data_IF_191325711946
#
_entry.id   IF_191325711946
#
_cell.length_a   1.000
_cell.length_b   1.000
_cell.length_c   1.000
_cell.angle_alpha   90.00
_cell.angle_beta   90.00
_cell.angle_gamma   90.00
#
_symmetry.space_group_name_H-M   'P 1'
#
loop_
_entity.id
_entity.type
_entity.pdbx_description
1 polymer ?
#
# COMPACT_ATOMS: atom_id res chain seq x y z
N UNK A 1 -29.14 12.08 -10.82
CA UNK A 1 -28.24 11.41 -11.98
C UNK A 1 -26.66 11.42 -11.83
N UNK A 2 -26.78 12.97 -12.48
CA UNK A 2 -25.88 13.54 -12.74
C UNK A 2 -24.97 13.68 -11.41
N UNK A 3 -25.92 14.51 -10.06
CA UNK A 3 -25.33 14.40 -8.92
C UNK A 3 -24.32 13.17 -8.52
N UNK A 4 -24.52 12.06 -8.72
CA UNK A 4 -24.40 11.05 -8.24
C UNK A 4 -22.66 10.37 -8.57
N UNK A 5 -23.22 11.12 -10.22
CA UNK A 5 -21.49 10.94 -10.65
C UNK A 5 -20.69 11.40 -10.15
N UNK A 6 -20.80 12.95 -10.16
CA UNK A 6 -20.13 14.00 -9.57
C UNK A 6 -19.69 13.55 -8.50
N UNK A 7 -20.43 12.63 -7.01
CA UNK A 7 -19.91 12.53 -6.30
C UNK A 7 -18.88 11.62 -5.83
N UNK A 8 -18.92 10.48 -7.06
CA UNK A 8 -17.99 9.64 -6.88
C UNK A 8 -16.40 10.02 -7.43
N UNK A 9 -16.75 10.95 -8.23
CA UNK A 9 -15.78 11.82 -9.22
C UNK A 9 -14.73 12.41 -8.34
N UNK A 10 -15.31 13.48 -7.54
CA UNK A 10 -15.16 14.08 -6.61
C UNK A 10 -14.15 13.02 -5.72
N UNK A 11 -14.68 12.27 -5.17
CA UNK A 11 -13.90 11.33 -4.11
C UNK A 11 -12.80 10.72 -4.40
N UNK A 12 -12.78 10.46 -5.93
CA UNK A 12 -11.61 9.72 -6.66
C UNK A 12 -10.52 10.93 -6.87
N UNK A 13 -10.57 12.07 -7.25
CA UNK A 13 -10.19 13.44 -7.31
C UNK A 13 -9.11 13.78 -6.13
N UNK A 14 -10.10 13.62 -4.99
CA UNK A 14 -9.14 14.57 -3.62
C UNK A 14 -8.48 13.06 -3.19
N UNK A 15 -8.82 12.08 -3.53
CA UNK A 15 -7.54 11.17 -2.96
C UNK A 15 -6.16 11.49 -3.36
N UNK A 16 -5.48 10.98 -2.57
CA UNK A 16 -3.90 11.31 -3.04
C UNK A 16 -3.61 9.61 -3.76
N UNK A 17 -2.42 10.00 -4.69
CA UNK A 17 -2.29 8.67 -5.13
C UNK A 17 -1.64 7.84 -4.24
N UNK A 18 -0.78 8.22 -3.45
CA UNK A 18 -0.09 7.45 -2.19
C UNK A 18 -1.38 6.45 -1.79
N UNK A 19 -2.18 7.24 -0.91
CA UNK A 19 -3.15 6.40 -0.52
C UNK A 19 -3.97 5.42 -1.33
N UNK A 20 -3.91 6.01 -2.42
CA UNK A 20 -4.77 4.58 -3.50
C UNK A 20 -3.78 3.67 -3.57
N UNK A 21 -2.77 3.76 -4.00
CA UNK A 21 -0.96 2.63 -3.38
C UNK A 21 -0.71 1.79 -2.02
N UNK A 22 -1.49 2.90 -1.04
CA UNK A 22 -1.25 2.01 -0.08
C UNK A 22 -2.36 1.11 0.33
N UNK A 23 -3.73 1.88 -0.22
CA UNK A 23 -4.68 0.60 0.03
C UNK A 23 -4.80 -0.94 -0.93
N UNK A 24 -4.15 -1.12 -1.85
CA UNK A 24 -3.88 -2.23 -2.80
C UNK A 24 -2.59 -2.82 -1.71
N UNK A 25 -1.55 -2.42 -1.52
CA UNK A 25 -0.49 -2.96 -0.62
C UNK A 25 -1.06 -3.55 0.63
N UNK A 26 -2.47 -2.71 1.13
CA UNK A 26 -3.18 -3.55 2.62
C UNK A 26 -3.73 -4.74 1.70
N UNK A 27 -4.81 -4.26 0.94
CA UNK A 27 -5.43 -5.32 0.57
C UNK A 27 -4.30 -6.81 0.03
N UNK A 28 -3.03 -6.43 -0.37
CA UNK A 28 -2.58 -7.96 -0.12
C UNK A 28 -1.50 -8.65 0.83
N UNK A 29 -1.35 -7.19 1.91
CA UNK A 29 -1.18 -8.22 2.71
C UNK A 29 -2.05 -8.75 3.72
N UNK A 30 -3.28 -8.36 3.77
CA UNK A 30 -4.47 -8.97 4.65
C UNK A 30 -4.70 -10.30 4.11
N UNK A 31 -4.44 -10.33 2.56
CA UNK A 31 -4.28 -11.63 1.70
C UNK A 31 -3.63 -12.53 2.31
N UNK A 32 -2.13 -12.23 2.81
CA UNK A 32 -1.36 -13.13 3.14
C UNK A 32 -1.04 -13.72 4.84
N UNK A 33 -1.77 -12.57 5.47
CA UNK A 33 -1.79 -12.89 7.05
C UNK A 33 -2.84 -13.71 7.67
N UNK A 34 -2.89 -14.27 8.74
CA UNK A 34 -3.70 -14.38 9.50
C UNK A 34 -4.51 -13.63 10.10
N UNK A 35 -3.99 -12.75 10.67
CA UNK A 35 -4.59 -11.11 11.99
C UNK A 35 -4.76 -10.06 11.18
N UNK A 36 -5.42 -10.30 10.35
CA UNK A 36 -5.52 -9.16 9.48
C UNK A 36 -6.10 -7.59 10.54
N UNK A 37 -6.35 -8.23 11.82
CA UNK A 37 -7.07 -6.90 12.41
C UNK A 37 -5.59 -5.77 12.83
N UNK A 38 -4.41 -6.82 12.68
CA UNK A 38 -3.15 -5.97 13.33
C UNK A 38 -2.43 -5.92 12.18
N UNK A 39 -3.11 -5.47 11.26
CA UNK A 39 -2.26 -5.10 9.73
C UNK A 39 -2.97 -3.43 9.90
N UNK A 40 -1.71 -2.95 10.22
CA UNK A 40 -1.63 -1.19 9.50
C UNK A 40 -0.62 -0.88 8.99
N UNK A 41 -1.18 0.18 7.59
CA UNK A 41 0.10 0.88 7.21
C UNK A 41 0.42 2.52 7.22
N UNK A 42 1.45 2.62 7.27
CA UNK A 42 1.78 4.24 7.24
C UNK A 42 2.33 4.73 6.38
N UNK A 43 1.94 5.79 5.89
CA UNK A 43 2.16 6.50 4.58
C UNK A 43 2.79 7.65 4.87
N UNK A 44 4.02 8.04 4.20
CA UNK A 44 4.46 9.31 4.66
C UNK A 44 4.93 10.01 3.37
N UNK A 45 4.43 10.56 2.83
CA UNK A 45 4.64 11.26 1.52
C UNK A 45 6.31 12.17 2.03
N UNK A 46 7.12 12.25 0.89
CA UNK A 46 8.29 13.62 1.09
C UNK A 46 8.39 13.91 0.00
N UNK A 47 8.89 15.10 -0.59
CA UNK A 47 9.61 15.09 -1.64
C UNK A 47 10.06 14.55 -2.28
N UNK A 48 9.27 13.91 -3.53
CA UNK A 48 9.52 12.92 -4.77
C UNK A 48 9.29 11.72 -4.44
N UNK A 49 9.09 11.46 -3.12
CA UNK A 49 8.03 9.97 -3.13
C UNK A 49 7.62 9.72 -1.91
N UNK A 50 7.28 8.73 -1.30
CA UNK A 50 6.24 8.21 -0.88
C UNK A 50 7.16 6.72 -0.03
N UNK A 51 6.84 6.71 1.50
CA UNK A 51 7.40 5.47 1.93
C UNK A 51 5.97 4.62 2.92
N UNK A 52 5.88 3.61 2.42
CA UNK A 52 4.90 2.95 3.10
C UNK A 52 5.04 1.58 4.02
N UNK A 53 5.34 2.06 5.07
CA UNK A 53 5.48 1.06 6.51
C UNK A 53 4.21 0.39 6.45
N UNK A 54 4.45 -1.23 7.04
CA UNK A 54 3.84 -2.27 6.76
C UNK A 54 4.16 -2.63 8.71
N UNK A 55 2.89 -2.64 9.20
CA UNK A 55 2.63 -3.36 10.35
C UNK A 55 1.89 -4.67 10.48
N UNK A 56 2.28 -5.64 11.00
CA UNK A 56 1.55 -6.81 11.27
C UNK A 56 1.65 -7.57 12.58
N UNK A 57 1.01 -8.44 12.77
CA UNK A 57 1.17 -9.11 13.92
C UNK A 57 2.67 -9.79 14.08
N UNK A 58 3.57 -10.18 14.98
CA UNK A 58 4.45 -10.84 14.67
C UNK A 58 5.02 -11.86 14.14
N UNK A 59 3.58 -12.90 14.47
CA UNK A 59 3.72 -13.84 13.91
C UNK A 59 3.43 -13.88 12.29
N UNK A 60 2.74 -13.02 12.16
CA UNK A 60 2.51 -13.01 10.42
C UNK A 60 3.47 -12.21 9.24
N UNK A 61 4.39 -11.70 10.32
CA UNK A 61 5.34 -10.69 9.28
C UNK A 61 6.35 -12.01 8.62
N UNK A 62 6.46 -12.89 8.90
CA UNK A 62 7.53 -13.80 8.22
C UNK A 62 6.51 -14.26 6.78
N UNK A 63 5.21 -13.82 6.73
CA UNK A 63 4.19 -14.27 5.30
C UNK A 63 4.35 -13.21 4.58
N UNK A 64 4.37 -12.10 5.38
CA UNK A 64 4.36 -10.84 4.46
C UNK A 64 5.64 -10.39 3.49
N UNK A 65 6.51 -11.17 4.30
CA UNK A 65 7.63 -10.94 3.56
C UNK A 65 8.05 -12.02 2.92
N UNK A 66 7.78 -13.40 3.28
CA UNK A 66 8.04 -14.45 2.39
C UNK A 66 9.21 -15.18 2.23
N UNK A 67 9.43 -16.30 1.86
CA UNK A 67 10.27 -16.86 1.49
C UNK A 67 11.98 -16.22 0.88
N UNK A 68 13.09 -16.22 1.10
CA UNK A 68 13.57 -15.21 0.71
C UNK A 68 13.64 -13.94 0.46
N UNK A 69 12.63 -13.23 0.96
CA UNK A 69 11.95 -11.93 0.61
C UNK A 69 11.35 -11.77 -0.39
N UNK A 70 10.71 -12.66 -1.07
CA UNK A 70 10.27 -12.90 -2.73
C UNK A 70 8.30 -11.79 -2.21
N UNK A 71 7.98 -12.44 -0.90
CA UNK A 71 6.52 -11.79 -1.19
C UNK A 71 7.05 -10.05 -0.88
N UNK A 72 8.05 -9.58 0.00
CA UNK A 72 8.07 -8.34 0.06
C UNK A 72 8.38 -7.83 -1.23
N UNK A 73 9.28 -8.33 -1.74
CA UNK A 73 9.92 -7.93 -3.04
C UNK A 73 8.89 -7.57 -4.26
N UNK A 74 7.98 -8.50 -4.35
CA UNK A 74 6.56 -8.98 -5.32
C UNK A 74 6.18 -7.19 -4.67
N UNK A 75 6.23 -6.95 -3.85
CA UNK A 75 4.80 -5.96 -3.30
C UNK A 75 5.57 -4.54 -3.58
N UNK A 76 6.92 -4.67 -3.07
CA UNK A 76 7.80 -3.34 -3.72
C UNK A 76 7.84 -3.16 -4.97
N UNK A 77 7.71 -4.20 -6.02
CA UNK A 77 7.96 -3.65 -7.71
C UNK A 77 6.31 -3.67 -8.06
N UNK A 78 5.13 -4.05 -7.53
CA UNK A 78 4.18 -3.57 -8.11
C UNK A 78 4.07 -2.12 -7.80
N UNK A 79 4.27 -2.00 -5.90
CA UNK A 79 4.23 -0.47 -5.46
C UNK A 79 5.09 1.05 -6.44
N UNK A 80 6.23 0.01 -6.83
CA UNK A 80 6.62 0.99 -7.81
C UNK A 80 6.75 1.37 -9.21
N UNK A 81 5.97 0.46 -9.50
CA UNK A 81 5.15 0.54 -11.02
C UNK A 81 4.15 1.65 -10.85
N UNK A 82 3.01 1.53 -9.98
CA UNK A 82 2.01 2.36 -9.82
C UNK A 82 2.58 3.63 -9.28
N UNK A 83 4.16 3.93 -8.53
CA UNK A 83 4.42 5.28 -8.02
C UNK A 83 4.86 5.47 -9.47
N UNK A 84 5.14 4.89 -9.96
CA UNK A 84 5.88 5.26 -12.10
C UNK A 84 4.82 6.55 -12.55
N UNK A 85 3.82 5.62 -12.50
CA UNK A 85 2.35 6.25 -13.25
C UNK A 85 2.11 7.65 -12.53
N UNK A 86 2.42 7.47 -11.33
CA UNK A 86 1.93 9.06 -10.79
C UNK A 86 2.92 10.10 -10.75
N UNK A 87 4.08 9.72 -11.12
CA UNK A 87 5.45 10.48 -10.93
C UNK A 87 6.23 10.61 -9.82
N UNK A 88 5.66 9.42 -8.59
CA UNK A 88 6.10 9.27 -7.41
C UNK A 88 7.36 7.96 -7.44
N UNK A 89 7.90 8.00 -6.69
CA UNK A 89 9.20 7.39 -6.33
C UNK A 89 8.95 6.29 -5.10
N UNK A 90 7.79 5.24 -4.62
CA UNK A 90 7.42 4.51 -3.79
C UNK A 90 8.43 3.44 -3.10
N UNK A 91 8.07 3.66 -1.78
CA UNK A 91 9.09 2.27 -1.22
C UNK A 91 8.29 1.60 -0.03
N UNK A 92 8.46 0.69 0.50
CA UNK A 92 7.81 -0.03 0.77
C UNK A 92 8.65 -0.93 1.62
N UNK A 93 7.99 -1.03 3.42
CA UNK A 93 9.07 -1.73 4.27
C UNK A 93 7.87 -2.54 5.06
N UNK A 94 8.30 -3.25 6.06
CA UNK A 94 8.07 -4.52 6.88
C UNK A 94 8.38 -4.22 8.14
N UNK A 95 7.41 -3.28 8.81
CA UNK A 95 8.00 -3.27 10.42
C UNK A 95 8.20 -4.29 11.36
N UNK A 96 9.27 -5.11 12.14
CA UNK A 96 8.41 -5.86 12.93
C UNK A 96 9.73 -6.90 13.20
#
# INVERSE_FOLDING_TARGET
MAADQQVTDSTTEEELPSDRIADLVELIVCGLVDDEDSVSLDVTDREGGTLIEIECAEADAGKVIGRHGRQIKAIRTIARALGQRVGSSVDVEVLG
#
